data_IF_687658108158
#
_entry.id   IF_687658108158
#
_cell.length_a   1.000
_cell.length_b   1.000
_cell.length_c   1.000
_cell.angle_alpha   90.00
_cell.angle_beta   90.00
_cell.angle_gamma   90.00
#
_symmetry.space_group_name_H-M   'P 1'
#
loop_
_entity.id
_entity.type
_entity.pdbx_description
1 polymer ?
#
# COMPACT_ATOMS: atom_id res chain seq x y z
N UNK A 1 -13.75 -11.04 7.87
CA UNK A 1 -12.40 -11.73 8.09
C UNK A 1 -12.22 -13.25 7.40
N UNK A 2 -12.94 -13.73 6.88
CA UNK A 2 -12.44 -15.04 6.10
C UNK A 2 -12.05 -15.05 5.06
N UNK A 3 -11.34 -14.14 4.35
CA UNK A 3 -10.50 -14.38 3.13
C UNK A 3 -9.23 -13.91 3.09
N UNK A 4 -8.43 -13.86 4.44
CA UNK A 4 -7.43 -13.75 4.79
C UNK A 4 -6.56 -15.15 4.14
N UNK A 5 -5.23 -14.76 2.99
CA UNK A 5 -4.60 -15.64 2.60
C UNK A 5 -3.43 -15.76 2.51
N UNK A 6 -2.86 -14.40 2.92
CA UNK A 6 -1.19 -14.14 3.38
C UNK A 6 -1.26 -12.83 4.07
N UNK A 7 -0.15 -13.53 4.81
CA UNK A 7 0.24 -12.12 5.77
C UNK A 7 1.39 -11.92 5.66
N UNK A 8 2.17 -10.51 5.89
CA UNK A 8 3.31 -10.48 5.66
C UNK A 8 4.20 -9.58 6.75
N UNK A 9 5.36 -9.74 7.07
CA UNK A 9 5.31 -9.46 8.92
C UNK A 9 6.85 -8.67 8.30
N UNK A 10 7.04 -7.52 8.85
CA UNK A 10 7.83 -6.43 8.29
C UNK A 10 9.18 -6.79 9.49
N UNK A 11 8.93 -6.85 10.75
CA UNK A 11 10.11 -7.11 11.39
C UNK A 11 9.14 -8.04 12.65
N UNK A 12 9.83 -8.48 14.06
CA UNK A 12 9.90 -8.58 15.03
C UNK A 12 8.95 -8.47 16.13
N UNK A 13 9.23 -6.75 16.27
CA UNK A 13 8.77 -6.15 17.24
C UNK A 13 7.35 -6.68 17.70
N UNK A 14 6.60 -6.27 19.22
CA UNK A 14 5.67 -6.93 19.64
C UNK A 14 4.28 -6.43 18.81
N UNK A 15 4.42 -5.18 18.84
CA UNK A 15 3.28 -4.10 18.48
C UNK A 15 3.15 -4.68 16.41
N UNK A 16 3.86 -5.67 16.15
CA UNK A 16 3.44 -6.17 14.36
C UNK A 16 3.14 -7.43 14.73
N UNK A 17 3.38 -8.04 15.87
CA UNK A 17 3.88 -9.48 15.82
C UNK A 17 2.79 -10.28 16.70
N UNK A 18 2.36 -9.76 17.55
CA UNK A 18 1.80 -10.36 18.87
C UNK A 18 0.09 -10.58 18.80
N UNK A 19 -0.81 -9.48 18.08
CA UNK A 19 -1.75 -10.19 17.03
C UNK A 19 -2.13 -11.16 16.26
N UNK A 20 -1.18 -11.96 15.70
CA UNK A 20 -1.19 -12.80 14.74
C UNK A 20 -1.60 -13.96 15.62
N UNK A 21 -1.32 -14.34 16.88
CA UNK A 21 -1.99 -15.72 16.80
C UNK A 21 -3.61 -15.85 17.17
N UNK A 22 -4.20 -14.56 17.91
CA UNK A 22 -5.62 -14.63 18.20
C UNK A 22 -6.11 -14.34 16.33
N UNK A 23 -5.48 -13.41 15.40
CA UNK A 23 -5.86 -13.50 14.10
C UNK A 23 -6.40 -15.16 13.68
N UNK A 24 -5.02 -15.75 14.06
CA UNK A 24 -4.79 -17.36 13.07
C UNK A 24 -6.20 -17.74 13.72
N UNK A 25 -6.48 -18.28 15.24
CA UNK A 25 -7.43 -18.74 15.91
C UNK A 25 -8.77 -18.22 15.39
N UNK A 26 -8.85 -17.18 14.69
CA UNK A 26 -10.33 -16.71 13.73
C UNK A 26 -10.23 -17.04 12.66
N UNK A 27 -9.30 -16.96 11.61
CA UNK A 27 -9.04 -17.40 10.17
C UNK A 27 -8.88 -18.80 10.29
N UNK A 28 -8.64 -19.63 10.80
CA UNK A 28 -8.24 -20.97 10.65
C UNK A 28 -9.19 -21.94 11.43
N UNK A 29 -10.28 -21.24 12.11
CA UNK A 29 -11.99 -22.05 12.29
C UNK A 29 -11.18 -23.03 13.79
N UNK A 30 -12.44 -23.47 14.34
CA UNK A 30 -12.85 -24.34 15.43
C UNK A 30 -11.76 -25.63 14.52
N UNK A 31 -11.56 -26.45 15.58
CA UNK A 31 -10.75 -27.88 15.18
C UNK A 31 -12.33 -28.65 14.93
N UNK A 32 -12.29 -29.42 13.70
CA UNK A 32 -13.77 -30.08 13.70
C UNK A 32 -13.22 -31.45 14.59
N UNK A 33 -14.48 -31.81 15.16
CA UNK A 33 -14.29 -33.29 16.03
C UNK A 33 -13.68 -34.32 14.91
N UNK A 34 -12.73 -35.17 15.65
CA UNK A 34 -11.80 -36.21 14.94
C UNK A 34 -12.75 -36.81 14.37
N UNK A 35 -12.63 -36.86 12.56
CA UNK A 35 -13.10 -37.52 11.72
C UNK A 35 -11.90 -38.76 11.70
N UNK A 36 -12.07 -39.74 12.28
CA UNK A 36 -10.86 -40.90 12.20
C UNK A 36 -10.64 -41.31 10.51
N UNK A 37 -10.13 -39.96 10.09
CA UNK A 37 -8.71 -40.26 8.88
C UNK A 37 -8.12 -41.26 9.55
N UNK A 38 -8.35 -42.29 8.73
CA UNK A 38 -7.16 -43.41 8.45
C UNK A 38 -5.82 -42.44 7.99
N UNK A 39 -4.88 -42.21 9.05
CA UNK A 39 -3.71 -42.17 8.61
C UNK A 39 -2.95 -43.53 8.36
N UNK A 40 -3.00 -43.54 6.73
CA UNK A 40 -2.95 -44.46 6.17
C UNK A 40 -1.43 -44.40 6.51
N UNK A 41 -0.54 -45.01 7.73
CA UNK A 41 1.10 -45.54 7.85
C UNK A 41 1.72 -44.97 6.29
N UNK A 42 2.54 -44.16 5.93
CA UNK A 42 2.91 -44.26 4.80
C UNK A 42 4.01 -45.35 4.44
N UNK A 43 3.12 -46.38 3.52
CA UNK A 43 3.68 -47.43 3.03
C UNK A 43 5.16 -47.71 2.97
N UNK A 44 5.82 -46.81 2.86
CA UNK A 44 7.87 -46.60 3.10
C UNK A 44 7.98 -45.44 3.68
N UNK A 45 9.08 -46.02 4.56
CA UNK A 45 9.82 -44.70 4.94
C UNK A 45 10.44 -43.65 3.90
N UNK A 46 10.54 -43.80 2.66
CA UNK A 46 10.95 -42.98 1.89
C UNK A 46 9.70 -42.05 0.76
N UNK A 47 8.43 -42.25 1.42
CA UNK A 47 7.17 -41.47 0.43
C UNK A 47 7.32 -39.98 1.19
N UNK A 48 7.43 -39.27 0.05
CA UNK A 48 7.03 -38.01 0.93
C UNK A 48 5.57 -37.72 1.34
N UNK A 49 5.35 -37.71 2.86
CA UNK A 49 4.55 -36.98 3.69
C UNK A 49 3.34 -35.61 2.62
N UNK A 50 2.58 -36.23 1.79
CA UNK A 50 2.03 -34.94 1.30
C UNK A 50 1.05 -34.20 2.72
N UNK A 51 1.18 -32.98 2.45
CA UNK A 51 0.41 -31.81 2.98
C UNK A 51 -0.71 -31.39 2.67
N UNK A 52 -1.81 -30.80 3.58
CA UNK A 52 -2.64 -29.99 3.18
C UNK A 52 -2.58 -28.78 2.30
N UNK A 53 -2.69 -28.22 1.03
CA UNK A 53 -2.04 -26.54 1.64
C UNK A 53 -2.64 -25.81 2.42
N UNK A 54 -1.63 -24.98 2.52
CA UNK A 54 -2.19 -23.79 3.92
C UNK A 54 -3.67 -23.08 3.56
N UNK A 55 -4.31 -22.66 4.29
CA UNK A 55 -5.13 -21.47 3.92
C UNK A 55 -4.80 -20.02 4.31
N UNK A 56 -4.12 -20.19 5.21
CA UNK A 56 -2.75 -18.95 5.16
C UNK A 56 -1.14 -19.28 5.47
N UNK A 57 -0.67 -18.56 4.41
CA UNK A 57 0.64 -18.50 4.22
C UNK A 57 1.16 -17.34 5.14
N UNK A 58 2.07 -17.54 5.41
CA UNK A 58 2.82 -15.97 6.59
C UNK A 58 4.43 -15.81 6.32
N UNK A 59 4.62 -14.73 5.62
CA UNK A 59 5.87 -14.69 5.51
C UNK A 59 6.62 -13.63 6.05
N UNK A 60 7.47 -13.72 6.80
CA UNK A 60 8.50 -12.93 7.77
C UNK A 60 9.78 -13.05 7.69
N UNK A 61 10.61 -12.33 8.41
CA UNK A 61 12.29 -12.43 9.49
C UNK A 61 12.00 -13.52 10.27
N UNK A 62 13.47 -14.09 9.77
CA UNK A 62 13.54 -15.29 10.79
C UNK A 62 13.03 -14.93 12.67
N UNK A 63 12.41 -16.10 12.74
CA UNK A 63 11.63 -16.05 14.59
C UNK A 63 10.45 -16.39 13.97
N UNK A 64 9.99 -15.69 12.87
CA UNK A 64 8.39 -15.93 12.98
C UNK A 64 7.40 -17.35 13.09
N UNK A 65 8.66 -18.33 12.14
CA UNK A 65 8.11 -19.68 12.57
C UNK A 65 8.53 -20.60 13.62
N UNK A 66 9.42 -20.13 14.86
CA UNK A 66 9.52 -20.48 15.91
C UNK A 66 8.52 -19.98 17.02
N UNK A 67 8.07 -18.60 16.66
CA UNK A 67 7.01 -17.76 17.75
C UNK A 67 5.63 -18.69 17.31
N UNK A 68 5.37 -18.82 16.34
CA UNK A 68 4.02 -19.47 15.71
C UNK A 68 3.76 -20.38 16.70
N UNK A 69 4.46 -21.73 15.93
CA UNK A 69 5.14 -22.74 16.52
C UNK A 69 5.02 -23.19 18.20
N UNK A 70 5.67 -22.48 18.75
CA UNK A 70 5.85 -22.29 20.36
C UNK A 70 4.41 -21.64 21.05
N UNK A 71 3.91 -20.83 20.56
CA UNK A 71 3.13 -20.16 20.84
C UNK A 71 1.77 -21.33 21.04
N UNK A 72 1.28 -21.56 19.83
CA UNK A 72 0.28 -23.01 19.42
C UNK A 72 0.51 -23.80 20.57
N UNK A 73 1.63 -24.38 20.41
CA UNK A 73 1.75 -25.28 21.21
C UNK A 73 1.84 -25.11 22.81
N UNK A 74 2.73 -24.22 23.53
CA UNK A 74 2.14 -24.13 24.77
C UNK A 74 0.95 -23.51 25.15
N UNK A 75 -0.12 -23.16 24.60
CA UNK A 75 -1.46 -22.66 24.63
C UNK A 75 -1.92 -23.65 24.19
N UNK A 76 -1.66 -25.10 23.55
CA UNK A 76 -2.82 -26.15 23.27
C UNK A 76 -3.70 -25.95 22.32
N UNK A 77 -3.10 -24.69 21.51
CA UNK A 77 -4.36 -23.90 20.21
C UNK A 77 -4.28 -24.64 19.16
N UNK A 78 -4.91 -25.66 18.97
CA UNK A 78 -5.53 -26.47 17.88
C UNK A 78 -6.48 -25.22 16.64
N UNK A 79 -6.26 -25.59 15.03
CA UNK A 79 -7.09 -25.18 14.03
C UNK A 79 -8.29 -25.87 13.52
N UNK A 80 -9.15 -26.06 12.72
CA UNK A 80 -9.47 -26.42 11.40
C UNK A 80 -8.35 -26.14 10.11
N UNK A 81 -8.53 -25.59 9.69
CA UNK A 81 -7.04 -24.95 8.42
C UNK A 81 -5.84 -25.11 9.16
N UNK A 82 -5.07 -25.66 8.11
CA UNK A 82 -4.08 -25.34 8.50
C UNK A 82 -2.85 -24.07 7.94
N UNK A 83 -1.60 -23.75 8.28
CA UNK A 83 -1.07 -22.04 8.17
C UNK A 83 0.57 -23.07 7.56
N UNK A 84 1.41 -22.18 7.14
CA UNK A 84 2.43 -22.01 6.46
C UNK A 84 3.10 -20.84 7.15
N UNK A 85 4.41 -21.54 7.13
CA UNK A 85 4.94 -20.27 7.70
C UNK A 85 6.35 -20.02 7.17
N UNK A 86 6.33 -18.83 6.30
CA UNK A 86 7.90 -18.91 5.47
C UNK A 86 8.64 -17.85 6.04
N UNK A 87 10.10 -18.01 6.35
CA UNK A 87 11.39 -17.27 7.08
C UNK A 87 12.15 -16.41 5.66
N UNK A 88 11.86 -15.06 5.87
CA UNK A 88 12.91 -14.76 4.95
C UNK A 88 14.28 -14.57 5.65
N UNK A 89 14.98 -15.23 5.53
CA UNK A 89 16.44 -15.01 6.05
C UNK A 89 17.35 -14.11 5.73
N UNK A 90 18.29 -13.54 6.37
CA UNK A 90 19.37 -12.49 5.58
C UNK A 90 20.75 -13.67 5.50
N UNK A 91 21.46 -13.39 4.86
CA UNK A 91 22.72 -14.08 4.76
C UNK A 91 23.45 -14.87 5.82
N UNK A 92 23.67 -15.71 5.82
CA UNK A 92 24.38 -16.42 7.04
C UNK A 92 23.37 -17.03 8.04
N UNK A 93 22.05 -16.66 8.20
CA UNK A 93 20.63 -16.80 8.97
C UNK A 93 20.99 -18.38 8.82
N UNK A 94 20.08 -19.28 9.84
CA UNK A 94 19.71 -19.80 10.07
C UNK A 94 18.52 -20.60 10.50
N UNK A 95 17.38 -21.04 9.98
CA UNK A 95 15.89 -20.96 10.19
C UNK A 95 15.93 -20.92 11.48
N UNK A 96 15.03 -20.03 11.96
CA UNK A 96 14.61 -20.25 13.37
C UNK A 96 13.83 -21.78 14.12
N UNK A 97 13.30 -22.51 13.02
CA UNK A 97 12.72 -23.38 13.45
C UNK A 97 12.92 -24.63 12.45
N UNK A 98 12.84 -26.02 12.33
CA UNK A 98 13.00 -26.93 11.32
C UNK A 98 12.02 -26.84 10.76
N UNK A 99 12.13 -26.75 8.98
CA UNK A 99 10.89 -26.67 8.35
C UNK A 99 10.00 -27.69 8.26
N UNK A 100 10.46 -29.01 8.33
CA UNK A 100 9.56 -29.97 8.51
C UNK A 100 9.14 -30.45 9.78
N UNK A 101 9.64 -29.68 10.64
CA UNK A 101 10.22 -30.68 12.14
C UNK A 101 10.82 -31.33 12.41
N UNK A 102 11.65 -31.82 13.98
CA UNK A 102 12.18 -33.31 13.89
C UNK A 102 11.20 -33.74 14.94
N UNK A 103 12.00 -34.92 15.62
CA UNK A 103 11.71 -35.33 17.08
C UNK A 103 11.69 -34.55 18.07
N UNK A 104 12.75 -33.90 18.39
CA UNK A 104 12.25 -32.64 19.05
C UNK A 104 11.60 -31.48 19.59
N UNK A 105 11.50 -31.29 18.03
CA UNK A 105 10.86 -30.33 17.24
C UNK A 105 9.52 -30.25 16.63
N UNK A 106 8.75 -31.35 16.78
CA UNK A 106 8.06 -31.32 15.68
C UNK A 106 6.45 -29.94 15.35
N UNK A 107 6.66 -30.52 14.07
CA UNK A 107 5.53 -29.24 13.33
C UNK A 107 4.43 -29.46 14.61
N UNK A 108 3.92 -28.04 14.66
CA UNK A 108 2.53 -27.68 15.45
C UNK A 108 1.24 -28.79 14.64
N UNK A 109 0.14 -29.09 14.81
CA UNK A 109 -0.95 -30.07 14.43
C UNK A 109 -1.36 -29.45 13.82
N UNK A 110 -1.46 -27.64 13.88
CA UNK A 110 -2.42 -26.71 12.70
C UNK A 110 -0.83 -26.17 11.62
N UNK A 111 -0.15 -26.61 11.58
CA UNK A 111 1.21 -26.26 10.72
C UNK A 111 1.32 -27.10 9.89
N UNK A 112 1.86 -26.35 8.39
CA UNK A 112 2.40 -27.58 7.46
C UNK A 112 3.98 -27.36 7.33
N UNK A 113 4.89 -27.97 6.48
CA UNK A 113 5.90 -26.86 6.43
C UNK A 113 5.85 -25.68 5.69
N UNK A 114 6.62 -24.47 5.96
CA UNK A 114 6.45 -23.33 5.29
C UNK A 114 8.13 -23.56 3.92
N UNK A 115 8.71 -21.83 3.83
CA UNK A 115 9.98 -21.84 2.72
C UNK A 115 10.95 -21.03 3.64
N UNK A 116 12.37 -21.58 3.51
CA UNK A 116 13.31 -20.80 4.16
C UNK A 116 13.60 -20.01 2.68
N UNK A 117 13.61 -18.86 2.84
CA UNK A 117 13.79 -18.20 1.38
C UNK A 117 15.08 -17.10 1.78
N UNK A 118 16.04 -16.90 1.06
CA UNK A 118 17.20 -16.57 1.02
C UNK A 118 17.36 -15.06 0.04
N UNK A 119 17.90 -14.39 0.34
CA UNK A 119 18.45 -13.33 -0.97
C UNK A 119 19.06 -13.85 -2.25
N UNK A 120 18.78 -12.94 -2.77
CA UNK A 120 19.69 -13.00 -4.15
C UNK A 120 21.35 -12.25 -3.51
N UNK A 121 21.76 -12.44 -5.07
CA UNK A 121 23.53 -12.04 -4.75
C UNK A 121 23.19 -10.13 -4.54
N UNK A 122 22.35 -9.64 -4.77
CA UNK A 122 21.55 -8.08 -4.59
C UNK A 122 21.24 -8.21 -3.07
N UNK A 123 21.37 -8.71 -2.30
CA UNK A 123 20.23 -8.69 -1.36
C UNK A 123 18.77 -8.56 -0.45
N UNK A 124 18.53 -9.10 -1.69
CA UNK A 124 16.55 -9.12 -1.78
C UNK A 124 16.28 -10.64 -2.20
N UNK A 125 15.13 -10.37 -1.90
CA UNK A 125 14.18 -11.88 -1.79
C UNK A 125 12.98 -11.71 -2.87
N UNK A 126 13.03 -12.31 -4.10
CA UNK A 126 12.79 -12.18 -5.10
C UNK A 126 11.71 -13.03 -5.50
N UNK A 127 10.39 -12.75 -5.75
CA UNK A 127 9.35 -13.75 -5.98
C UNK A 127 8.81 -14.57 -4.79
N UNK A 128 9.07 -14.24 -3.81
CA UNK A 128 9.06 -14.66 -2.10
C UNK A 128 7.20 -15.41 -3.08
N UNK A 129 6.12 -14.46 -3.70
CA UNK A 129 5.01 -14.65 -3.98
C UNK A 129 4.99 -14.66 -5.27
N UNK A 130 4.29 -15.50 -5.65
CA UNK A 130 4.11 -15.60 -7.37
C UNK A 130 2.80 -16.34 -7.89
N UNK A 131 1.99 -15.07 -7.60
CA UNK A 131 0.68 -15.90 -7.77
C UNK A 131 -0.22 -15.68 -8.95
N UNK A 132 -0.97 -15.85 -9.97
CA UNK A 132 -2.77 -15.35 -10.68
C UNK A 132 -3.35 -15.35 -9.63
N UNK A 133 -4.05 -14.36 -9.86
CA UNK A 133 -5.15 -13.46 -9.08
C UNK A 133 -5.79 -13.05 -10.24
N UNK A 134 -7.42 -13.26 -10.00
CA UNK A 134 -8.60 -13.27 -10.91
C UNK A 134 -9.36 -13.83 -11.20
N UNK A 135 -10.62 -13.93 -11.98
CA UNK A 135 -11.47 -14.78 -12.45
C UNK A 135 -11.82 -14.59 -13.73
N UNK A 136 -11.55 -15.11 -15.33
CA UNK A 136 -12.45 -14.79 -16.39
C UNK A 136 -11.22 -13.70 -17.12
N UNK A 137 -11.81 -12.70 -17.61
CA UNK A 137 -10.93 -11.57 -18.68
C UNK A 137 -9.78 -10.58 -17.55
N UNK A 138 -9.66 -10.63 -16.06
CA UNK A 138 -9.14 -9.73 -15.77
C UNK A 138 -7.95 -10.67 -14.58
N UNK A 139 -7.87 -11.43 -15.46
CA UNK A 139 -6.12 -12.10 -15.09
C UNK A 139 -4.89 -11.83 -14.86
N UNK A 140 -4.71 -11.54 -13.37
CA UNK A 140 -3.38 -10.77 -13.10
C UNK A 140 -2.49 -11.24 -12.83
N UNK A 141 -1.07 -11.37 -12.88
CA UNK A 141 -0.06 -12.00 -11.85
C UNK A 141 0.90 -11.23 -10.72
N UNK A 142 0.38 -11.14 -9.36
CA UNK A 142 0.46 -10.70 -8.28
C UNK A 142 2.14 -11.24 -7.98
N UNK A 143 3.20 -10.52 -7.97
CA UNK A 143 4.48 -10.68 -7.56
C UNK A 143 4.53 -9.92 -6.74
N UNK A 144 5.37 -10.68 -5.18
CA UNK A 144 5.72 -9.79 -3.77
C UNK A 144 7.31 -10.34 -4.07
N UNK A 145 7.91 -9.09 -3.70
CA UNK A 145 9.65 -9.35 -3.72
C UNK A 145 10.06 -8.53 -2.42
N UNK A 146 10.60 -8.70 -1.26
CA UNK A 146 11.36 -8.16 0.03
C UNK A 146 12.49 -7.66 -0.74
N UNK A 147 12.98 -6.80 0.12
CA UNK A 147 14.73 -6.05 0.58
C UNK A 147 14.99 -5.66 2.11
N UNK A 148 15.70 -5.57 2.57
CA UNK A 148 16.31 -4.86 3.63
C UNK A 148 16.06 -3.49 3.96
N UNK A 149 16.00 -3.08 5.11
CA UNK A 149 15.46 -1.60 5.49
C UNK A 149 16.24 -1.67 6.78
N UNK A 150 16.28 -0.05 6.93
CA UNK A 150 16.83 -0.06 8.18
C UNK A 150 16.43 0.23 9.25
N UNK A 151 16.19 -0.28 10.52
CA UNK A 151 15.50 -0.52 11.29
C UNK A 151 16.11 -0.71 12.49
N UNK A 152 15.92 -0.43 14.45
CA UNK A 152 16.80 -1.13 15.13
C UNK A 152 17.16 -2.60 15.13
N UNK A 153 15.94 -3.40 14.56
CA UNK A 153 15.99 -4.46 14.66
C UNK A 153 15.94 -5.22 12.79
N UNK A 154 15.94 -6.07 12.48
CA UNK A 154 16.04 -6.96 11.24
C UNK A 154 14.71 -6.50 10.65
N UNK A 155 14.38 -5.47 9.67
CA UNK A 155 13.21 -4.88 9.16
C UNK A 155 13.38 -5.11 7.66
N UNK A 156 11.98 -5.42 7.33
CA UNK A 156 11.54 -5.84 5.55
C UNK A 156 10.58 -4.69 5.11
N UNK A 157 11.23 -4.36 3.54
CA UNK A 157 9.88 -3.28 2.67
C UNK A 157 9.24 -4.97 2.07
N UNK A 158 8.24 -4.63 1.74
CA UNK A 158 7.72 -5.27 0.72
C UNK A 158 7.13 -4.75 -0.87
N UNK A 159 7.75 -5.14 -1.84
CA UNK A 159 7.25 -4.38 -2.95
C UNK A 159 6.05 -5.86 -3.80
N UNK A 160 5.13 -4.81 -3.84
CA UNK A 160 3.62 -5.71 -4.30
C UNK A 160 3.39 -5.00 -6.16
N UNK A 161 4.14 -6.08 -6.97
CA UNK A 161 3.93 -5.58 -8.36
C UNK A 161 2.54 -6.47 -9.00
N UNK A 162 1.39 -5.71 -9.43
CA UNK A 162 0.42 -6.68 -10.78
C UNK A 162 1.25 -6.69 -11.91
N UNK A 163 1.50 -7.84 -12.83
CA UNK A 163 1.50 -8.19 -13.90
C UNK A 163 0.29 -8.34 -14.33
N UNK A 164 0.14 -7.41 -15.66
CA UNK A 164 -1.16 -7.79 -16.62
C UNK A 164 -1.04 -8.72 -17.18
N UNK A 165 -1.66 -10.10 -17.76
CA UNK A 165 -1.31 -10.82 -18.39
C UNK A 165 -1.32 -11.03 -20.01
N UNK A 166 -1.80 -9.25 -20.18
CA UNK A 166 -1.70 -9.55 -21.73
C UNK A 166 -0.94 -7.74 -22.17
N UNK A 167 -0.15 -7.58 -22.76
CA UNK A 167 1.17 -7.38 -23.34
C UNK A 167 0.70 -6.09 -23.86
N UNK A 168 -0.49 -6.04 -24.19
CA UNK A 168 -1.20 -4.97 -24.66
C UNK A 168 -1.91 -4.01 -23.54
N UNK A 169 -1.79 -4.59 -22.69
CA UNK A 169 -2.33 -4.06 -21.37
C UNK A 169 -1.29 -3.67 -20.13
N UNK A 170 0.09 -3.39 -20.70
CA UNK A 170 1.05 -2.51 -19.70
C UNK A 170 0.73 -1.64 -18.76
N UNK A 171 -0.75 -1.08 -19.48
CA UNK A 171 -0.92 0.67 -18.72
C UNK A 171 -1.93 0.15 -17.49
N UNK A 172 -2.10 -1.20 -16.87
CA UNK A 172 -2.85 -1.80 -16.28
C UNK A 172 -2.08 -1.79 -14.77
N UNK A 173 -0.85 -2.22 -14.81
CA UNK A 173 0.04 -2.19 -13.71
C UNK A 173 0.08 -1.69 -12.89
N UNK A 174 0.10 -2.06 -11.52
CA UNK A 174 0.03 -1.26 -10.06
C UNK A 174 1.40 -1.77 -9.40
N UNK A 175 2.23 -0.99 -8.84
CA UNK A 175 3.50 -0.90 -7.91
C UNK A 175 3.00 -0.55 -6.50
N UNK A 176 3.18 -1.47 -5.63
CA UNK A 176 2.38 -0.91 -4.26
C UNK A 176 4.22 -1.06 -3.18
N UNK A 177 4.85 -0.35 -2.49
CA UNK A 177 6.22 -0.26 -1.92
C UNK A 177 5.27 -0.12 -0.33
N UNK A 178 5.51 -1.30 0.32
CA UNK A 178 4.84 -1.05 1.86
C UNK A 178 6.38 -1.50 2.84
N UNK A 179 6.44 -0.27 3.68
CA UNK A 179 8.20 -0.02 4.13
C UNK A 179 7.01 -0.43 5.99
N UNK A 180 8.19 -1.21 6.73
CA UNK A 180 8.02 -1.38 8.04
C UNK A 180 8.78 -0.39 8.57
N UNK A 181 8.35 -0.27 9.84
CA UNK A 181 9.81 0.71 11.09
C UNK A 181 10.93 1.40 10.18
N UNK A 182 11.53 2.13 10.09
CA UNK A 182 12.83 2.28 9.49
C UNK A 182 12.94 3.54 9.34
N UNK A 183 14.38 4.24 9.92
CA UNK A 183 15.35 4.92 9.92
C UNK A 183 15.55 5.35 8.46
N UNK A 184 15.69 4.61 7.16
CA UNK A 184 16.76 4.48 5.97
C UNK A 184 16.17 3.19 5.57
N UNK A 185 15.41 3.69 4.42
CA UNK A 185 14.80 2.87 3.99
C UNK A 185 15.66 2.30 2.53
N UNK A 186 17.16 3.23 2.25
CA UNK A 186 17.12 3.73 0.70
C UNK A 186 18.21 2.23 0.29
N UNK A 187 17.89 1.30 1.13
CA UNK A 187 18.49 0.09 0.56
C UNK A 187 17.88 -0.92 -0.41
N UNK A 188 16.54 -0.48 -0.08
CA UNK A 188 15.44 -1.06 -1.09
C UNK A 188 15.38 -0.78 -2.58
N UNK A 189 15.97 0.72 -2.50
CA UNK A 189 16.05 1.29 -3.64
C UNK A 189 16.23 0.43 -5.28
N UNK A 190 17.38 -0.26 -5.21
CA UNK A 190 17.68 -1.25 -6.29
C UNK A 190 16.50 -2.17 -6.83
N UNK A 191 15.55 -2.57 -5.98
CA UNK A 191 15.02 -3.86 -5.94
C UNK A 191 13.40 -2.75 -6.72
N UNK A 192 13.35 -1.64 -6.54
CA UNK A 192 12.33 -0.88 -6.93
C UNK A 192 12.56 0.01 -8.72
N UNK A 193 14.12 0.35 -8.68
CA UNK A 193 14.08 1.41 -9.58
C UNK A 193 14.56 0.12 -11.12
N UNK A 194 14.71 -1.01 -10.85
CA UNK A 194 14.72 -1.83 -12.20
C UNK A 194 13.08 -2.85 -12.20
N UNK A 195 12.88 -2.53 -14.03
CA UNK A 195 11.52 -2.98 -14.30
C UNK A 195 12.18 -4.29 -14.14
N UNK A 196 10.79 -5.28 -13.29
CA UNK A 196 10.72 -6.25 -13.54
C UNK A 196 10.58 -7.22 -14.42
N UNK A 197 10.78 -8.29 -14.41
CA UNK A 197 11.40 -9.12 -15.55
C UNK A 197 10.43 -10.46 -15.40
N UNK A 198 8.94 -10.55 -15.44
CA UNK A 198 8.22 -11.80 -15.52
C UNK A 198 8.51 -12.56 -15.98
N UNK A 199 9.49 -13.45 -15.35
CA UNK A 199 10.08 -15.14 -15.80
C UNK A 199 8.40 -16.01 -15.92
N UNK A 200 8.47 -16.12 -17.57
CA UNK A 200 7.42 -17.26 -18.07
C UNK A 200 8.51 -18.55 -17.87
N UNK A 201 8.40 -19.02 -16.23
CA UNK A 201 9.14 -20.52 -16.63
C UNK A 201 7.37 -21.50 -16.77
N UNK A 202 7.73 -21.95 -17.91
CA UNK A 202 6.51 -22.73 -18.14
C UNK A 202 7.51 -24.06 -17.29
N UNK A 203 6.89 -24.41 -16.01
CA UNK A 203 7.13 -25.23 -15.76
C UNK A 203 6.17 -26.83 -16.54
N UNK A 204 6.60 -27.44 -17.53
CA UNK A 204 6.23 -28.47 -18.11
C UNK A 204 6.65 -29.89 -17.19
N UNK A 205 5.43 -30.04 -16.26
CA UNK A 205 5.77 -31.38 -15.65
C UNK A 205 5.20 -32.45 -16.76
N UNK A 206 6.42 -33.40 -17.17
CA UNK A 206 6.01 -34.39 -17.81
C UNK A 206 6.90 -35.08 -18.08
N UNK A 207 7.21 -36.12 -16.83
CA UNK A 207 8.50 -37.12 -17.06
C UNK A 207 8.12 -38.27 -17.77
N UNK A 208 8.69 -38.72 -19.05
CA UNK A 208 9.00 -39.95 -19.44
C UNK A 208 10.44 -40.27 -19.88
N UNK A 209 10.80 -41.56 -19.82
CA UNK A 209 12.19 -41.48 -20.19
C UNK A 209 12.22 -42.29 -21.55
N UNK A 210 13.13 -42.94 -22.29
CA UNK A 210 12.96 -42.39 -23.47
C UNK A 210 13.23 -44.28 -24.26
N UNK A 211 12.94 -43.61 -26.01
CA UNK A 211 14.06 -44.91 -26.86
C UNK A 211 14.03 -44.21 -28.64
N UNK A 212 15.07 -44.88 -28.90
CA UNK A 212 15.62 -44.87 -30.39
C UNK A 212 15.33 -44.22 -31.27
N UNK A 213 16.41 -43.57 -32.26
CA UNK A 213 16.55 -43.67 -33.67
C UNK A 213 15.33 -43.38 -34.68
N UNK A 214 15.37 -42.30 -35.68
CA UNK A 214 16.13 -41.77 -36.35
C UNK A 214 15.41 -40.22 -37.07
N UNK A 215 16.73 -40.00 -37.74
CA UNK A 215 16.72 -38.88 -38.83
C UNK A 215 15.06 -37.73 -39.31
N UNK A 216 15.60 -36.44 -38.89
CA UNK A 216 14.68 -35.27 -39.70
C UNK A 216 15.09 -34.26 -39.24
N UNK A 217 15.79 -33.31 -39.74
CA UNK A 217 15.95 -31.77 -40.43
C UNK A 217 16.03 -31.12 -38.99
N UNK A 218 17.09 -30.55 -38.40
CA UNK A 218 17.35 -29.40 -37.36
C UNK A 218 15.57 -28.01 -37.89
N UNK A 219 15.02 -28.13 -37.37
CA UNK A 219 14.71 -26.45 -37.35
C UNK A 219 14.53 -25.93 -35.62
N UNK A 220 15.78 -25.42 -35.53
CA UNK A 220 15.81 -24.53 -34.19
C UNK A 220 14.89 -23.85 -34.19
N UNK A 221 13.75 -24.11 -33.60
CA UNK A 221 12.90 -23.38 -32.81
C UNK A 221 13.22 -22.81 -31.41
N UNK A 222 13.96 -21.77 -31.53
CA UNK A 222 14.50 -21.07 -30.95
C UNK A 222 13.11 -20.22 -29.80
N UNK A 223 12.77 -20.87 -28.33
CA UNK A 223 11.72 -20.35 -27.41
C UNK A 223 12.04 -19.15 -27.32
N UNK A 224 11.95 -17.83 -27.87
CA UNK A 224 12.19 -16.67 -27.46
C UNK A 224 11.05 -16.61 -26.30
N UNK A 225 12.03 -16.49 -24.89
CA UNK A 225 11.52 -15.86 -24.20
C UNK A 225 10.87 -14.71 -23.90
N UNK A 226 9.59 -13.67 -24.04
CA UNK A 226 9.22 -12.88 -24.11
C UNK A 226 9.44 -12.34 -22.63
N UNK A 227 10.18 -11.81 -22.72
CA UNK A 227 10.28 -10.68 -21.24
C UNK A 227 9.73 -9.83 -21.17
N UNK A 228 8.33 -9.50 -20.62
CA UNK A 228 7.60 -8.24 -20.55
C UNK A 228 8.37 -7.59 -19.08
N UNK A 229 8.71 -7.01 -19.69
CA UNK A 229 9.49 -5.08 -18.60
C UNK A 229 8.29 -4.17 -18.19
N UNK A 230 7.91 -4.36 -17.20
CA UNK A 230 6.80 -3.77 -16.54
C UNK A 230 7.98 -1.94 -15.91
N UNK A 231 7.08 -1.26 -16.70
CA UNK A 231 7.89 0.05 -15.97
C UNK A 231 8.00 0.42 -14.86
N UNK A 232 9.31 0.88 -14.70
CA UNK A 232 9.18 1.43 -12.56
C UNK A 232 8.82 2.33 -12.28
N UNK A 233 7.71 2.33 -12.52
CA UNK A 233 6.50 3.29 -11.64
C UNK A 233 6.08 2.90 -10.35
N UNK A 234 6.09 3.79 -9.32
CA UNK A 234 5.44 3.45 -8.10
C UNK A 234 4.07 4.00 -8.01
N UNK A 235 3.17 3.49 -7.73
CA UNK A 235 1.92 3.94 -7.55
C UNK A 235 1.17 4.18 -6.22
N UNK A 236 2.03 3.01 -4.79
CA UNK A 236 2.34 3.98 -3.68
C UNK A 236 2.94 3.12 -2.85
N UNK A 237 3.43 4.33 -2.23
CA UNK A 237 4.22 3.80 -1.01
C UNK A 237 3.42 4.15 0.27
N UNK A 238 3.81 3.14 1.22
CA UNK A 238 3.17 3.13 3.07
C UNK A 238 4.46 3.32 3.70
N UNK A 239 4.89 4.42 3.92
CA UNK A 239 6.09 4.56 4.75
C UNK A 239 5.87 5.06 6.11
N UNK A 240 6.36 4.56 7.17
CA UNK A 240 6.15 5.11 8.74
C UNK A 240 6.57 6.28 9.09
N UNK A 241 6.00 7.50 9.78
CA UNK A 241 6.52 8.83 10.20
C UNK A 241 6.12 8.94 11.65
N UNK A 242 6.74 8.41 12.03
CA UNK A 242 6.42 8.15 13.48
C UNK A 242 6.83 9.33 14.43
N UNK A 243 7.49 10.44 14.01
CA UNK A 243 7.82 11.47 14.68
C UNK A 243 7.73 12.61 14.10
N UNK A 244 6.91 13.79 14.48
CA UNK A 244 7.07 15.23 13.63
C UNK A 244 7.44 16.12 14.54
N UNK A 245 7.76 17.23 13.98
CA UNK A 245 7.77 18.41 14.98
C UNK A 245 6.60 19.66 14.69
N UNK A 246 5.40 19.61 15.55
CA UNK A 246 4.29 20.50 15.07
C UNK A 246 4.92 22.18 15.97
N UNK A 247 4.80 23.31 15.45
CA UNK A 247 5.36 24.56 15.29
C UNK A 247 4.15 24.68 16.47
N UNK A 248 4.77 26.14 17.58
CA UNK A 248 4.13 26.57 18.71
C UNK A 248 2.78 27.10 18.40
N UNK A 249 2.63 27.80 17.18
CA UNK A 249 1.51 28.19 16.66
C UNK A 249 0.16 27.41 16.70
N UNK A 250 0.34 25.92 16.47
CA UNK A 250 -0.60 24.71 16.03
C UNK A 250 -0.55 24.29 17.80
N UNK A 251 0.70 23.62 18.37
CA UNK A 251 0.54 22.83 19.49
C UNK A 251 0.54 24.24 20.60
N UNK A 252 0.15 25.05 20.58
CA UNK A 252 -0.08 26.49 21.98
C UNK A 252 -0.04 25.76 23.32
N UNK A 253 -0.38 24.56 23.46
CA UNK A 253 -0.48 23.66 24.57
C UNK A 253 0.84 22.61 25.09
N UNK A 254 1.65 22.51 24.07
CA UNK A 254 2.51 21.64 24.06
C UNK A 254 2.39 20.19 24.50
N UNK A 255 1.37 20.06 24.04
CA UNK A 255 0.42 18.21 23.83
C UNK A 255 1.83 17.43 23.24
N UNK A 256 2.47 17.59 21.85
CA UNK A 256 3.30 16.45 21.50
C UNK A 256 4.81 17.01 22.04
N UNK A 257 4.83 17.75 23.34
CA UNK A 257 6.00 17.65 24.20
C UNK A 257 6.63 19.15 24.01
N UNK A 258 6.92 19.80 25.24
CA UNK A 258 7.57 21.12 25.29
C UNK A 258 9.26 21.17 24.77
N UNK A 259 9.54 22.51 24.49
CA UNK A 259 10.57 22.31 23.84
C UNK A 259 11.13 21.61 22.98
N UNK A 260 10.28 21.07 22.06
CA UNK A 260 10.50 20.12 21.12
C UNK A 260 11.36 21.34 19.82
N UNK A 261 12.51 20.56 18.58
CA UNK A 261 13.14 21.52 17.68
C UNK A 261 13.19 20.69 16.78
N UNK A 262 13.19 21.13 15.67
CA UNK A 262 13.06 19.69 14.24
C UNK A 262 14.53 18.66 14.23
N UNK A 263 15.53 19.55 14.83
CA UNK A 263 16.59 18.44 14.82
C UNK A 263 16.53 17.94 16.28
N UNK A 264 15.90 18.15 17.35
CA UNK A 264 15.73 17.04 17.93
C UNK A 264 14.90 15.71 18.02
N UNK A 265 13.86 16.05 16.96
CA UNK A 265 13.06 15.13 16.22
C UNK A 265 13.89 14.40 15.85
N UNK A 266 14.50 15.19 14.81
CA UNK A 266 15.01 14.11 13.64
C UNK A 266 16.03 12.96 14.69
N UNK A 267 16.97 13.54 15.27
CA UNK A 267 17.80 12.95 16.10
C UNK A 267 17.37 11.69 17.22
N UNK A 268 16.15 11.94 17.75
CA UNK A 268 15.59 11.01 18.28
C UNK A 268 14.77 9.96 17.39
N UNK A 269 14.12 9.90 16.14
CA UNK A 269 13.79 9.56 15.54
C UNK A 269 14.74 8.68 14.73
N UNK A 270 16.56 8.94 14.58
CA UNK A 270 16.95 8.58 13.88
C UNK A 270 17.39 7.20 15.01
N UNK A 271 17.34 7.70 16.32
CA UNK A 271 18.42 7.09 17.10
C UNK A 271 17.37 5.52 17.97
N UNK A 272 15.75 5.74 17.32
CA UNK A 272 14.75 4.84 17.79
C UNK A 272 14.74 3.93 16.36
N UNK A 273 15.80 4.43 15.48
CA UNK A 273 15.31 3.63 14.09
C UNK A 273 14.06 3.73 13.41
N UNK A 274 13.35 5.44 13.52
CA UNK A 274 12.51 5.68 12.92
C UNK A 274 12.25 6.66 12.20
N UNK A 275 10.96 7.45 11.27
CA UNK A 275 11.76 8.18 10.47
C UNK A 275 10.42 9.55 10.92
N UNK A 276 11.17 10.52 9.92
CA UNK A 276 9.64 11.72 10.52
C UNK A 276 9.48 12.16 8.68
N UNK A 277 8.48 13.22 8.86
CA UNK A 277 7.78 13.53 7.40
C UNK A 277 8.71 13.66 6.32
N UNK A 278 10.16 14.33 6.78
CA UNK A 278 11.44 14.90 5.76
C UNK A 278 11.83 14.03 5.18
N UNK A 279 11.85 12.83 6.10
CA UNK A 279 12.19 11.89 5.56
C UNK A 279 11.55 10.42 4.21
N UNK A 280 10.78 10.53 4.91
CA UNK A 280 9.73 9.73 4.07
C UNK A 280 8.88 10.69 2.64
N UNK A 281 8.77 11.87 3.22
CA UNK A 281 8.73 12.39 1.51
C UNK A 281 9.94 12.29 0.33
N UNK A 282 11.19 12.65 1.41
CA UNK A 282 12.43 12.71 -0.02
C UNK A 282 12.85 11.11 -0.08
N UNK A 283 12.50 10.37 0.41
CA UNK A 283 12.58 8.89 0.15
C UNK A 283 11.43 8.72 -1.31
N UNK A 284 10.04 9.26 -0.69
CA UNK A 284 9.22 8.88 -1.90
C UNK A 284 9.34 9.48 -3.07
N UNK A 285 10.32 10.77 -3.16
CA UNK A 285 10.78 11.52 -4.31
C UNK A 285 11.69 10.46 -4.84
N UNK A 286 12.51 9.89 -4.51
CA UNK A 286 13.84 9.41 -4.30
C UNK A 286 13.33 8.13 -5.63
N UNK A 287 12.36 7.33 -5.41
CA UNK A 287 11.78 6.20 -5.72
C UNK A 287 10.14 6.32 -7.02
N UNK A 288 10.43 7.89 -7.16
CA UNK A 288 9.51 8.10 -7.85
C UNK A 288 7.62 7.78 -8.15
N UNK A 289 7.56 7.67 -6.58
CA UNK A 289 6.23 7.89 -6.01
C UNK A 289 5.12 8.54 -6.50
N UNK A 290 3.88 8.17 -6.94
CA UNK A 290 2.81 8.76 -7.07
C UNK A 290 2.75 9.20 -5.83
N UNK A 291 2.02 8.50 -5.16
CA UNK A 291 1.37 8.95 -3.66
C UNK A 291 2.08 8.05 -2.46
N UNK A 292 1.96 8.94 -1.47
CA UNK A 292 2.72 8.33 -0.56
C UNK A 292 1.51 8.45 0.86
N UNK A 293 1.80 7.47 1.71
CA UNK A 293 0.92 7.78 2.76
C UNK A 293 1.77 6.83 3.82
N UNK A 294 1.47 8.30 5.16
CA UNK A 294 1.84 8.24 6.09
C UNK A 294 1.82 6.82 7.22
N UNK A 295 2.08 5.87 7.64
CA UNK A 295 1.88 5.28 8.73
C UNK A 295 2.28 4.93 10.29
N UNK A 296 2.25 4.35 11.01
CA UNK A 296 2.99 4.42 12.13
C UNK A 296 3.23 5.67 12.69
N UNK A 297 2.54 6.29 13.35
CA UNK A 297 2.50 7.93 13.59
C UNK A 297 2.13 7.69 14.85
N UNK A 298 3.47 8.23 15.71
CA UNK A 298 3.63 8.15 17.09
C UNK A 298 2.28 8.43 17.81
N UNK A 299 1.99 7.85 19.20
CA UNK A 299 0.63 7.90 20.22
C UNK A 299 0.60 9.78 20.43
N UNK A 300 1.51 10.46 20.13
CA UNK A 300 1.59 11.85 20.68
C UNK A 300 0.69 12.55 19.94
N UNK A 301 1.00 12.30 18.56
CA UNK A 301 0.18 12.93 17.59
C UNK A 301 -1.65 12.16 17.50
N UNK A 302 -2.33 13.12 17.78
CA UNK A 302 -3.43 12.79 17.86
C UNK A 302 -4.41 12.26 16.19
N UNK A 303 -4.95 10.83 16.56
CA UNK A 303 -5.57 10.33 15.30
C UNK A 303 -6.73 11.01 14.95
N UNK A 304 -6.96 11.15 13.72
CA UNK A 304 -7.96 11.82 12.95
C UNK A 304 -9.65 11.66 13.46
N UNK A 305 -10.59 12.37 14.12
CA UNK A 305 -11.86 12.04 14.17
C UNK A 305 -13.02 11.01 12.98
N UNK A 306 -13.63 10.20 13.38
CA UNK A 306 -14.39 10.05 12.54
C UNK A 306 -15.24 11.39 11.78
N UNK A 307 -15.54 11.27 10.76
CA UNK A 307 -16.24 12.25 9.60
C UNK A 307 -17.98 13.13 10.28
N UNK A 308 -17.84 12.51 11.84
CA UNK A 308 -19.52 13.09 12.06
C UNK A 308 -19.81 13.31 13.32
N UNK A 309 -17.86 13.93 13.81
CA UNK A 309 -18.26 14.62 15.59
C UNK A 309 -17.91 16.01 15.40
N UNK A 310 -18.10 16.50 16.39
CA UNK A 310 -18.56 18.51 17.00
C UNK A 310 -17.43 18.91 16.79
N UNK A 311 -17.82 20.06 15.61
CA UNK A 311 -16.00 20.55 15.95
C UNK A 311 -15.62 21.81 17.18
N UNK A 312 -14.46 20.41 17.98
CA UNK A 312 -14.82 21.32 18.95
C UNK A 312 -13.39 21.61 18.91
N UNK A 313 -12.82 22.35 19.60
CA UNK A 313 -11.09 22.86 19.82
C UNK A 313 -9.99 21.58 19.98
N UNK A 314 -10.67 20.88 20.54
CA UNK A 314 -9.52 19.46 19.96
C UNK A 314 -9.41 19.08 18.40
N UNK A 315 -10.69 18.83 17.89
CA UNK A 315 -10.48 18.92 16.04
C UNK A 315 -9.78 20.12 15.49
N UNK A 316 -10.07 20.72 15.56
CA UNK A 316 -9.45 21.87 14.63
C UNK A 316 -7.84 21.63 15.03
N UNK A 317 -7.07 21.30 16.29
CA UNK A 317 -5.86 21.00 16.80
C UNK A 317 -5.43 19.28 16.05
N UNK A 318 -5.97 18.37 15.88
CA UNK A 318 -6.26 17.35 14.99
C UNK A 318 -5.50 17.38 13.90
N UNK A 319 -6.91 18.36 13.01
CA UNK A 319 -6.53 18.27 11.73
C UNK A 319 -5.44 19.33 11.61
N UNK A 320 -5.04 20.56 12.15
CA UNK A 320 -3.74 21.20 11.96
C UNK A 320 -2.45 20.70 12.15
N UNK A 321 -2.89 19.60 12.99
CA UNK A 321 -1.70 18.47 13.55
C UNK A 321 -1.17 17.69 12.27
N UNK A 322 -2.31 17.02 11.55
CA UNK A 322 -2.24 16.36 10.21
C UNK A 322 -1.81 17.07 9.35
N UNK A 323 -2.30 18.44 8.77
CA UNK A 323 -1.93 19.28 7.98
C UNK A 323 -0.06 19.26 7.69
N UNK A 324 -0.20 19.87 9.03
CA UNK A 324 1.82 20.12 9.10
C UNK A 324 1.97 18.96 9.10
N UNK A 325 1.77 17.85 9.01
CA UNK A 325 2.61 16.18 9.12
C UNK A 325 2.79 16.87 7.61
N UNK A 326 1.43 16.16 7.19
CA UNK A 326 1.28 16.55 5.11
C UNK A 326 2.58 17.47 4.43
N UNK A 327 2.20 18.78 5.23
CA UNK A 327 2.92 19.84 4.52
C UNK A 327 4.31 20.05 4.69
N UNK A 328 5.38 19.18 5.95
CA UNK A 328 6.12 18.89 5.44
C UNK A 328 6.72 18.01 5.10
N UNK A 329 5.98 16.87 4.82
CA UNK A 329 6.46 15.82 3.76
C UNK A 329 6.30 16.44 2.22
N UNK A 330 5.47 17.36 2.46
CA UNK A 330 5.42 17.80 0.86
C UNK A 330 6.78 18.65 0.51
N UNK A 331 6.98 19.02 1.11
CA UNK A 331 8.26 19.96 1.02
C UNK A 331 9.60 19.39 0.54
N UNK A 332 9.71 17.86 0.56
CA UNK A 332 10.68 16.82 0.52
C UNK A 332 10.36 15.82 -0.63
N UNK A 333 8.55 15.50 -0.43
CA UNK A 333 7.94 14.98 -1.66
C UNK A 333 7.96 15.26 -3.20
N UNK A 334 7.60 16.73 -3.33
CA UNK A 334 7.66 17.64 -4.04
C UNK A 334 6.42 16.96 -5.56
N UNK A 335 6.01 16.17 -4.84
CA UNK A 335 4.63 15.02 -6.61
C UNK A 335 4.05 16.42 -6.98
N UNK A 336 4.21 15.77 -8.40
CA UNK A 336 2.97 16.55 -9.24
C UNK A 336 1.81 17.52 -8.55
N UNK A 337 1.00 18.42 -9.38
CA UNK A 337 -0.08 18.54 -8.49
C UNK A 337 -1.19 17.75 -8.41
N UNK A 338 -2.24 17.81 -7.48
CA UNK A 338 -3.19 16.74 -8.01
C UNK A 338 -4.00 17.47 -8.87
N UNK A 339 -4.32 16.20 -9.55
CA UNK A 339 -5.94 16.84 -10.69
C UNK A 339 -7.03 17.38 -10.11
N UNK A 340 -7.50 17.30 -8.73
CA UNK A 340 -8.52 18.10 -8.27
C UNK A 340 -8.14 17.82 -6.58
N UNK A 341 -8.67 18.81 -5.76
CA UNK A 341 -8.90 19.21 -4.25
C UNK A 341 -9.52 18.22 -3.19
N UNK A 342 -9.95 16.70 -4.27
CA UNK A 342 -10.46 15.78 -3.86
C UNK A 342 -9.85 14.82 -2.70
N UNK A 343 -10.28 14.46 -1.28
CA UNK A 343 -8.91 14.08 -0.22
C UNK A 343 -8.21 12.78 -1.28
N UNK A 344 -9.40 11.70 -1.97
CA UNK A 344 -8.28 10.56 -2.76
C UNK A 344 -7.35 11.23 -3.87
N UNK A 345 -7.42 12.52 -4.43
CA UNK A 345 -6.06 12.72 -5.54
C UNK A 345 -5.15 13.97 -4.06
N UNK A 346 -5.17 14.06 -3.01
CA UNK A 346 -3.74 14.23 -2.41
C UNK A 346 -2.57 13.28 -2.87
N UNK A 347 -1.70 13.65 -2.80
CA UNK A 347 -0.29 12.92 -2.76
C UNK A 347 0.31 12.49 -1.44
N UNK A 348 -0.14 13.27 -0.58
CA UNK A 348 0.29 12.95 0.47
C UNK A 348 -0.43 12.87 1.34
N UNK A 349 -1.37 11.47 2.33
CA UNK A 349 -1.81 11.36 3.21
C UNK A 349 -1.44 10.74 4.43
N UNK A 350 -1.62 11.42 5.55
CA UNK A 350 -1.51 10.73 7.18
C UNK A 350 -2.68 9.81 6.98
N UNK A 351 -2.13 8.34 7.11
CA UNK A 351 -3.40 7.45 7.44
C UNK A 351 -4.22 7.39 8.97
N UNK A 352 -5.03 6.86 8.99
CA UNK A 352 -5.58 7.02 10.06
C UNK A 352 -6.27 5.35 10.14
N UNK A 353 -6.67 4.77 11.69
CA UNK A 353 -7.83 3.58 11.37
C UNK A 353 -8.93 3.32 9.86
N UNK A 354 -9.01 2.40 9.27
CA UNK A 354 -9.97 2.01 8.52
C UNK A 354 -10.10 3.27 6.87
N UNK A 355 -8.88 3.92 7.09
CA UNK A 355 -8.88 4.41 5.79
C UNK A 355 -8.23 3.71 4.52
N UNK A 356 -9.53 3.58 3.47
CA UNK A 356 -9.26 2.86 2.32
C UNK A 356 -8.90 3.78 1.11
N UNK A 357 -8.03 3.17 -0.01
CA UNK A 357 -7.02 4.02 -0.73
C UNK A 357 -7.86 2.90 -1.79
N UNK A 358 -8.30 3.77 -3.23
CA UNK A 358 -8.49 3.12 -4.48
C UNK A 358 -7.30 3.74 -5.46
N UNK A 359 -6.74 2.28 -5.74
CA UNK A 359 -5.45 2.96 -6.32
C UNK A 359 -6.11 2.58 -8.33
N UNK A 360 -6.19 3.09 -8.69
CA UNK A 360 -6.45 3.64 -10.12
C UNK A 360 -5.48 2.17 -10.69
N UNK A 361 -5.91 1.84 -12.30
CA UNK A 361 -5.11 1.13 -12.95
C UNK A 361 -4.35 2.44 -13.77
N UNK A 362 -2.95 1.81 -14.02
CA UNK A 362 -2.27 3.39 -15.05
C UNK A 362 -3.32 3.61 -16.46
N UNK A 363 -3.12 4.54 -16.67
CA UNK A 363 -4.12 4.91 -18.03
C UNK A 363 -3.00 5.75 -18.87
N UNK A 364 -2.66 4.92 -19.82
CA UNK A 364 -1.64 5.51 -20.82
C UNK A 364 -2.34 6.80 -21.06
N UNK A 365 -1.99 8.33 -20.46
CA UNK A 365 -2.66 9.29 -21.62
C UNK A 365 -0.83 9.01 -22.67
N UNK A 366 -2.01 8.46 -23.45
CA UNK A 366 -1.46 9.64 -24.83
C UNK A 366 -1.96 10.93 -25.13
N UNK A 367 -1.13 11.83 -24.92
CA UNK A 367 -1.82 12.73 -25.09
C UNK A 367 -2.15 12.37 -26.73
N UNK A 368 -3.26 13.48 -26.96
CA UNK A 368 -4.15 13.00 -28.04
C UNK A 368 -3.48 14.03 -29.00
N UNK A 369 -2.75 12.93 -29.76
CA UNK A 369 -2.29 13.35 -31.22
C UNK A 369 -3.49 13.66 -31.95
N UNK A 370 -3.96 15.20 -31.70
CA UNK A 370 -4.53 16.02 -32.41
C UNK A 370 -4.86 15.82 -33.64
N UNK A 371 -5.76 14.21 -33.61
CA UNK A 371 -6.37 14.31 -35.68
C UNK A 371 -6.64 15.41 -36.08
N UNK A 372 -5.60 15.61 -37.03
CA UNK A 372 -5.93 17.24 -37.58
C UNK A 372 -7.27 16.82 -38.35
N UNK A 373 -8.35 17.55 -37.67
CA UNK A 373 -9.97 17.84 -38.42
C UNK A 373 -9.76 17.62 -40.09
N UNK A 374 -9.59 16.70 -40.49
CA UNK A 374 -10.18 16.05 -41.95
C UNK A 374 -11.49 16.68 -42.35
N UNK A 375 -12.15 17.70 -41.24
CA UNK A 375 -13.33 17.93 -41.14
C UNK A 375 -13.16 19.48 -41.40
N UNK A 376 -12.41 20.08 -41.99
CA UNK A 376 -12.46 21.86 -42.35
C UNK A 376 -13.33 21.79 -43.93
N UNK A 377 -13.43 20.97 -44.66
CA UNK A 377 -13.47 20.75 -46.00
C UNK A 377 -15.39 20.72 -46.49
N UNK A 378 -16.16 20.42 -45.55
CA UNK A 378 -17.73 20.82 -45.36
C UNK A 378 -18.23 21.71 -45.39
N UNK A 379 -17.74 22.55 -43.84
CA UNK A 379 -18.05 24.03 -43.86
C UNK A 379 -17.84 25.12 -44.47
N UNK A 380 -16.62 25.34 -45.28
CA UNK A 380 -16.55 26.23 -46.33
C UNK A 380 -16.76 26.10 -47.46
N UNK A 381 -17.97 25.30 -48.01
CA UNK A 381 -18.56 25.48 -49.20
C UNK A 381 -20.05 25.77 -48.50
N UNK A 382 -20.73 25.72 -47.76
CA UNK A 382 -21.73 26.64 -47.21
C UNK A 382 -21.62 28.03 -46.87
N UNK A 383 -20.85 28.44 -46.27
CA UNK A 383 -20.63 29.62 -46.19
C UNK A 383 -20.24 30.76 -47.34
N UNK A 384 -19.71 30.19 -48.41
CA UNK A 384 -19.58 31.15 -49.72
C UNK A 384 -20.61 31.13 -50.33
N UNK A 385 -22.07 30.33 -50.21
CA UNK A 385 -23.48 30.74 -50.96
C UNK A 385 -24.13 31.47 -50.07
N UNK A 386 -23.58 31.89 -48.75
CA UNK A 386 -24.97 32.74 -48.04
C UNK A 386 -24.68 34.13 -48.38
N UNK A 387 -23.25 34.50 -48.88
CA UNK A 387 -22.64 36.00 -48.62
C UNK A 387 -23.08 36.37 -49.87
N UNK A 388 -23.74 35.99 -50.72
CA UNK A 388 -24.70 36.60 -52.09
C UNK A 388 -25.84 36.66 -52.54
N UNK A 389 -26.56 36.65 -51.48
CA UNK A 389 -27.91 37.13 -51.20
C UNK A 389 -28.38 37.79 -49.98
N UNK A 390 -28.66 39.36 -50.06
CA UNK A 390 -29.21 40.37 -49.36
C UNK A 390 -27.89 41.27 -48.49
N UNK A 391 -27.76 41.93 -49.66
CA UNK A 391 -27.23 43.29 -50.20
C UNK A 391 -29.08 44.03 -50.48
N UNK A 392 -29.86 44.74 -49.35
CA UNK A 392 -30.82 45.68 -49.56
C UNK A 392 -30.85 46.39 -48.80
N UNK A 393 -30.40 47.45 -48.11
CA UNK A 393 -30.92 48.84 -47.47
C UNK A 393 -32.05 49.04 -47.22
N UNK A 394 -32.55 49.87 -45.91
CA UNK A 394 -31.91 51.24 -46.22
C UNK A 394 -32.32 51.68 -44.09
N UNK A 395 -31.76 52.76 -44.20
CA UNK A 395 -32.38 54.30 -43.17
C UNK A 395 -32.92 53.87 -41.90
N UNK A 396 -32.76 54.60 -41.43
CA UNK A 396 -33.40 55.26 -39.89
C UNK A 396 -33.16 55.50 -38.93
N UNK A 397 -32.53 56.73 -38.64
CA UNK A 397 -33.10 57.64 -37.03
C UNK A 397 -32.91 57.33 -36.17
N UNK A 398 -31.86 57.89 -35.10
CA UNK A 398 -32.34 58.89 -34.09
C UNK A 398 -32.69 58.09 -32.57
N UNK A 399 -31.90 58.76 -31.40
CA UNK A 399 -31.94 59.05 -30.12
C UNK A 399 -31.58 58.28 -28.64
N UNK A 400 -31.00 58.65 -27.83
CA UNK A 400 -31.04 59.52 -26.98
C UNK A 400 -30.63 58.97 -25.66
N UNK A 401 -29.98 59.76 -24.65
CA UNK A 401 -29.84 60.10 -23.64
C UNK A 401 -30.32 59.61 -22.53
N UNK A 402 -30.01 59.20 -20.85
CA UNK A 402 -30.21 59.16 -19.76
C UNK A 402 -30.76 57.90 -19.15
N UNK A 403 -30.62 57.51 -17.85
CA UNK A 403 -30.27 58.65 -16.70
C UNK A 403 -30.61 57.98 -15.38
N UNK A 404 -30.20 57.99 -14.07
CA UNK A 404 -30.72 57.90 -12.32
C UNK A 404 -30.78 56.57 -12.17
N UNK A 405 -31.05 56.33 -11.09
CA UNK A 405 -30.52 56.83 -9.70
C UNK A 405 -31.12 56.75 -8.60
N UNK A 406 -30.78 56.24 -7.27
CA UNK A 406 -31.24 56.59 -5.78
C UNK A 406 -32.06 55.24 -5.87
N UNK A 407 -32.39 54.99 -4.24
CA UNK A 407 -31.81 55.24 -2.92
C UNK A 407 -32.62 54.43 -1.72
N UNK A 408 -32.17 55.07 -0.47
CA UNK A 408 -32.96 54.90 0.61
C UNK A 408 -33.35 53.37 0.96
N UNK A 409 -32.92 53.33 2.54
CA UNK A 409 -32.56 53.71 3.80
C UNK A 409 -33.68 53.22 5.04
N UNK A 410 -32.63 53.13 5.75
CA UNK A 410 -33.22 53.25 7.47
C UNK A 410 -34.10 52.00 7.88
N UNK A 411 -34.08 51.90 9.18
CA UNK A 411 -32.99 51.76 10.43
C UNK A 411 -33.87 51.49 11.76
N UNK A 412 -32.97 51.42 12.88
CA UNK A 412 -33.78 51.47 14.35
C UNK A 412 -34.18 50.14 14.84
N UNK A 413 -34.23 49.82 16.26
CA UNK A 413 -34.05 50.47 17.68
C UNK A 413 -33.70 48.93 18.42
N UNK A 414 -32.89 48.32 19.31
CA UNK A 414 -32.59 49.03 20.71
C UNK A 414 -33.45 48.24 21.67
N UNK A 415 -32.79 48.28 23.23
CA UNK A 415 -32.89 47.70 24.29
C UNK A 415 -32.88 46.01 24.20
N UNK A 416 -32.08 45.50 25.31
CA UNK A 416 -31.48 45.66 26.55
C UNK A 416 -32.29 45.23 27.70
N UNK A 417 -31.65 44.03 28.50
CA UNK A 417 -31.50 44.42 29.95
C UNK A 417 -30.92 43.23 30.84
N UNK A 418 -30.09 43.32 31.83
CA UNK A 418 -29.23 42.76 32.88
C UNK A 418 -30.44 41.71 33.22
N UNK A 419 -29.39 40.66 33.64
CA UNK A 419 -29.55 40.47 34.96
C UNK A 419 -28.73 38.72 35.10
N UNK A 420 -27.78 38.76 36.58
CA UNK A 420 -27.31 38.15 37.45
C UNK A 420 -27.96 36.77 37.80
N UNK A 421 -27.08 35.44 37.65
CA UNK A 421 -27.83 34.40 38.65
C UNK A 421 -26.86 33.07 39.18
N UNK A 422 -25.78 33.27 39.76
CA UNK A 422 -25.62 32.28 41.27
C UNK A 422 -25.39 30.68 40.48
N UNK A 423 -24.36 30.40 40.81
CA UNK A 423 -23.91 28.95 41.10
C UNK A 423 -24.61 27.65 41.76
N UNK A 424 -24.62 26.68 41.40
CA UNK A 424 -24.61 25.36 42.25
C UNK A 424 -23.65 23.80 41.98
N UNK A 425 -22.54 23.84 42.39
CA UNK A 425 -22.26 22.50 42.66
C UNK A 425 -23.14 21.26 42.84
N UNK A 426 -23.01 20.27 42.26
CA UNK A 426 -23.12 18.79 43.24
C UNK A 426 -22.95 17.71 41.61
N UNK A 427 -22.31 16.59 42.35
CA UNK A 427 -21.35 15.74 42.44
C UNK A 427 -20.68 14.46 42.07
N UNK A 428 -19.85 14.28 41.91
CA UNK A 428 -19.19 12.80 41.38
C UNK A 428 -20.08 11.57 42.32
N UNK A 429 -20.57 10.80 41.69
CA UNK A 429 -20.73 9.15 42.51
C UNK A 429 -19.59 8.23 41.09
#
# INVERSE_FOLDING_TARGET
MSKISKIFITHMHADHIMGLITLLRSVLGFPKPEQEVSQDAPASPDEPVAYPLPKVEIYGPRGIRRFLRSILTVTHSRSADKYAAHELLISEEQPSAPVNGTVQEPLHGSEVPGTDFRPDEEGFWRGVVDERMGSGNSNCRVLVDAGPIIHRDPCLGFVVREVPSDTTSITAARTLLILGDTSDPRAIIPLVSKPAVAASTLSSSSSTIPDLASSATEVSTSAVAFSTTIPSRMSLVIHECTDAFIPPHIDTKGRTGKNRRLETVYAKALEKGHSIPAMAGAFAKAVGAEKLVLNHVGTRFPAPPPPHQSHTEWHTYLHACIEEIERQTLETFQPPPPPSRSFHAKSVIVAYDFLTLEIPPYTSHRPAVSRGSQDNNELAQQESDRFKRDHQWEDGSRGGWRGRGKGRGRGREHSGNDSRGESSKKPRR
#
